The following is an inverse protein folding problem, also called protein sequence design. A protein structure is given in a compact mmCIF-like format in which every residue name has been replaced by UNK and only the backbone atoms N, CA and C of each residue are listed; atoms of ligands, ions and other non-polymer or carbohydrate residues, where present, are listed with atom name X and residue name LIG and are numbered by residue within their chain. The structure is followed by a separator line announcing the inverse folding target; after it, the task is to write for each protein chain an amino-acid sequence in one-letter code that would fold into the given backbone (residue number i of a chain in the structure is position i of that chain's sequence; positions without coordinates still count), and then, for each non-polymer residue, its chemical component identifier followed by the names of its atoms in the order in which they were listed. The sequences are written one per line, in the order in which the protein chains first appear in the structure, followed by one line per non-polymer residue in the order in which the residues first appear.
data_IF_553287339416
#
_entry.id   IF_553287339416
#
_cell.length_a   1.000
_cell.length_b   1.000
_cell.length_c   1.000
_cell.angle_alpha   90.00
_cell.angle_beta   90.00
_cell.angle_gamma   90.00
#
_symmetry.space_group_name_H-M   'P 1'
#
loop_
_entity.id
_entity.type
_entity.pdbx_description
1 polymer ?
#
# COMPACT_ATOMS: atom_id res chain seq x y z
N UNK A 1 9.52 -3.47 -21.01
CA UNK A 1 9.10 -3.30 -22.68
C UNK A 1 8.36 -2.69 -22.94
N UNK A 2 7.75 -1.77 -23.99
CA UNK A 2 6.95 -0.91 -24.36
C UNK A 2 5.40 -1.09 -23.54
N UNK A 3 4.99 -2.46 -23.80
CA UNK A 3 4.17 -3.43 -23.34
C UNK A 3 3.81 -3.04 -21.61
N UNK A 4 4.91 -2.63 -20.94
CA UNK A 4 4.70 -2.34 -19.61
C UNK A 4 4.01 -1.55 -18.90
N UNK A 5 3.67 -0.12 -20.30
CA UNK A 5 2.95 0.76 -19.99
C UNK A 5 1.22 0.70 -19.85
N UNK A 6 0.88 -0.82 -20.05
CA UNK A 6 -0.28 -1.35 -20.06
C UNK A 6 -0.66 -2.38 -19.04
N UNK A 7 0.63 -2.42 -18.24
CA UNK A 7 0.53 -3.66 -17.30
C UNK A 7 0.17 -3.39 -15.96
N UNK A 8 -1.36 -4.43 -15.57
CA UNK A 8 -1.33 -4.42 -14.12
C UNK A 8 -0.70 -4.99 -12.86
N UNK A 9 -1.28 -5.20 -12.01
CA UNK A 9 -0.15 -5.93 -10.75
C UNK A 9 0.21 -7.37 -11.20
N UNK A 10 -0.95 -7.90 -11.79
CA UNK A 10 -0.79 -9.42 -12.03
C UNK A 10 0.81 -9.47 -13.55
N UNK A 11 0.92 -8.43 -13.96
CA UNK A 11 1.69 -8.99 -15.39
C UNK A 11 3.15 -8.22 -14.97
N UNK A 12 2.93 -7.13 -14.06
CA UNK A 12 4.30 -6.43 -13.46
C UNK A 12 5.14 -7.99 -12.44
N UNK A 13 3.95 -8.59 -11.79
CA UNK A 13 4.46 -9.70 -10.61
C UNK A 13 5.12 -10.47 -11.23
N UNK A 14 4.14 -11.14 -12.23
CA UNK A 14 4.83 -12.63 -13.59
C UNK A 14 6.06 -12.38 -14.11
N UNK A 15 6.63 -11.24 -14.29
CA UNK A 15 8.04 -11.00 -14.67
C UNK A 15 8.83 -10.90 -14.00
N UNK A 16 8.51 -10.01 -12.84
CA UNK A 16 9.63 -9.90 -11.68
C UNK A 16 9.73 -11.59 -11.06
N UNK A 17 8.87 -12.46 -10.54
CA UNK A 17 8.73 -13.57 -9.95
C UNK A 17 9.25 -14.30 -10.92
N UNK A 18 9.16 -14.05 -12.33
CA UNK A 18 10.22 -15.41 -13.54
C UNK A 18 11.82 -14.95 -13.73
N UNK A 19 12.05 -13.96 -12.92
CA UNK A 19 14.00 -13.49 -12.64
C UNK A 19 13.71 -12.76 -14.39
N UNK A 20 13.00 -11.75 -14.51
CA UNK A 20 13.18 -11.04 -15.76
C UNK A 20 13.15 -9.93 -14.98
N UNK A 21 12.97 -9.06 -13.83
CA UNK A 21 13.79 -8.05 -13.23
C UNK A 21 13.97 -7.59 -12.04
N UNK A 22 15.25 -7.40 -11.61
CA UNK A 22 15.90 -6.77 -10.35
C UNK A 22 15.18 -6.30 -9.21
N UNK A 23 14.08 -5.72 -10.15
CA UNK A 23 13.06 -4.42 -8.94
C UNK A 23 11.49 -4.54 -9.32
N UNK A 24 11.11 -5.03 -8.77
CA UNK A 24 8.74 -4.67 -8.46
C UNK A 24 9.06 -3.57 -7.70
N UNK A 25 8.04 -2.57 -8.10
CA UNK A 25 7.26 -1.60 -7.29
C UNK A 25 5.45 -2.21 -6.88
N UNK A 26 5.48 -2.74 -6.07
CA UNK A 26 4.37 -3.63 -5.60
C UNK A 26 4.02 -3.18 -3.71
N UNK A 27 2.77 -3.86 -3.30
CA UNK A 27 2.12 -4.33 -2.66
C UNK A 27 2.91 -5.38 -1.55
N UNK A 28 2.46 -6.20 -0.92
CA UNK A 28 2.65 -7.25 0.12
C UNK A 28 2.69 -8.73 -0.56
N UNK A 29 1.46 -8.62 -1.40
CA UNK A 29 1.31 -10.08 -2.08
C UNK A 29 3.06 -10.61 -2.84
N UNK A 30 3.60 -10.18 -3.52
CA UNK A 30 4.72 -10.03 -3.91
C UNK A 30 5.64 -11.16 -3.43
N UNK A 31 5.42 -10.82 -1.82
CA UNK A 31 6.39 -11.29 -0.51
C UNK A 31 6.02 -12.76 -0.72
N UNK A 32 5.08 -12.73 -0.65
CA UNK A 32 4.02 -14.30 -0.44
C UNK A 32 4.48 -15.19 -1.72
N UNK A 33 4.17 -14.63 -2.78
CA UNK A 33 3.93 -14.93 -4.17
C UNK A 33 5.47 -15.63 -4.29
N UNK A 34 6.64 -15.03 -3.78
CA UNK A 34 7.97 -15.47 -4.43
C UNK A 34 8.02 -16.56 -3.55
N UNK A 35 7.62 -17.02 -2.78
CA UNK A 35 7.58 -18.51 -2.08
C UNK A 35 7.00 -19.61 -2.97
N UNK A 36 6.50 -18.88 -3.70
CA UNK A 36 5.51 -20.15 -4.53
C UNK A 36 6.51 -20.43 -5.31
N UNK A 37 7.15 -22.70 -5.20
CA UNK A 37 7.69 -22.45 -6.56
C UNK A 37 7.23 -22.90 -8.07
N UNK A 38 5.72 -22.85 -7.65
CA UNK A 38 4.68 -22.77 -9.03
C UNK A 38 4.73 -21.71 -9.60
N UNK A 39 5.06 -20.75 -9.32
CA UNK A 39 4.89 -18.75 -10.12
C UNK A 39 5.91 -18.73 -9.91
N UNK A 40 7.05 -18.72 -8.81
CA UNK A 40 8.44 -18.04 -8.59
C UNK A 40 9.88 -18.63 -8.78
N UNK A 41 10.55 -18.24 -9.05
CA UNK A 41 12.16 -18.85 -9.10
C UNK A 41 12.82 -18.21 -8.53
N UNK A 42 12.77 -17.03 -8.11
CA UNK A 42 13.20 -16.06 -6.76
C UNK A 42 13.20 -16.39 -5.14
N UNK A 43 12.65 -17.58 -5.20
CA UNK A 43 12.62 -17.88 -3.39
C UNK A 43 14.00 -18.11 -3.00
N UNK A 44 14.13 -17.17 -1.82
CA UNK A 44 15.10 -17.36 -1.15
C UNK A 44 16.24 -16.25 -1.93
N UNK A 45 16.06 -15.76 -2.73
CA UNK A 45 16.55 -14.43 -3.76
C UNK A 45 15.63 -12.99 -3.24
N UNK A 46 14.76 -12.83 -2.52
CA UNK A 46 13.93 -11.82 -2.65
C UNK A 46 14.67 -10.99 -1.13
N UNK A 47 14.99 -9.68 -1.71
CA UNK A 47 14.86 -8.20 -1.53
C UNK A 47 14.08 -7.30 -1.14
N UNK A 48 13.11 -6.87 0.34
CA UNK A 48 12.53 -6.11 0.26
C UNK A 48 13.15 -4.39 0.81
N UNK A 49 12.61 -3.46 0.22
CA UNK A 49 12.65 -2.15 0.93
C UNK A 49 11.33 -1.71 0.97
N UNK A 50 10.69 -0.76 2.14
CA UNK A 50 9.98 0.43 1.89
C UNK A 50 10.25 1.82 0.85
N UNK A 51 9.65 2.89 0.69
CA UNK A 51 9.25 3.38 -0.30
C UNK A 51 10.60 4.75 0.29
N UNK A 52 11.73 4.41 -0.81
CA UNK A 52 12.78 5.17 -1.08
C UNK A 52 12.44 6.69 -0.90
N UNK A 53 13.26 7.41 0.39
CA UNK A 53 12.66 9.05 0.65
C UNK A 53 13.28 10.02 -0.46
N UNK A 54 13.19 11.04 0.01
CA UNK A 54 13.95 12.33 -1.16
C UNK A 54 14.28 12.93 -0.70
N UNK A 55 15.42 13.91 -1.15
CA UNK A 55 16.56 14.88 -0.34
C UNK A 55 16.22 15.93 -1.00
N UNK A 56 14.78 15.86 -1.61
CA UNK A 56 14.04 17.19 -2.39
C UNK A 56 13.16 17.26 -2.26
N UNK A 57 12.09 17.37 -0.78
CA UNK A 57 10.46 17.29 -0.82
C UNK A 57 10.00 18.79 -1.16
N UNK A 58 9.00 18.90 -1.81
CA UNK A 58 8.41 20.16 -2.02
C UNK A 58 8.12 20.86 -0.69
N UNK A 59 8.12 21.77 -0.27
CA UNK A 59 7.45 22.74 0.58
C UNK A 59 6.27 23.54 0.63
N UNK A 60 5.03 23.41 0.55
CA UNK A 60 4.18 24.13 0.20
C UNK A 60 3.92 25.02 1.46
N UNK A 61 4.67 25.51 2.59
CA UNK A 61 4.62 26.54 2.78
C UNK A 61 5.23 27.87 2.43
N UNK A 62 6.25 27.17 1.67
CA UNK A 62 7.61 28.44 1.83
C UNK A 62 7.41 28.35 -0.10
N UNK A 63 6.70 27.36 -0.70
CA UNK A 63 6.63 26.95 -2.50
C UNK A 63 7.98 26.27 -3.03
N UNK A 64 8.84 25.89 -2.34
CA UNK A 64 9.96 25.65 -3.02
C UNK A 64 10.29 24.59 -2.58
N UNK A 65 10.95 24.13 -3.43
CA UNK A 65 12.23 22.42 -2.85
C UNK A 65 13.13 22.57 -2.05
N UNK A 66 13.55 21.61 -1.42
CA UNK A 66 13.96 21.59 -0.03
C UNK A 66 15.49 20.88 -0.61
N UNK A 67 16.54 21.10 0.05
CA UNK A 67 17.64 20.19 -0.01
C UNK A 67 18.29 19.89 1.40
N UNK A 68 18.04 18.48 1.47
CA UNK A 68 18.10 18.00 2.90
C UNK A 68 19.23 17.01 2.98
N UNK A 69 20.33 17.15 3.45
CA UNK A 69 21.73 15.87 4.05
C UNK A 69 20.85 14.93 4.18
N UNK A 70 20.14 14.35 4.61
CA UNK A 70 19.37 12.93 4.51
C UNK A 70 17.83 12.88 4.13
N UNK A 71 17.49 11.97 3.89
CA UNK A 71 16.52 11.76 2.67
C UNK A 71 15.50 11.81 3.76
N UNK A 72 14.10 12.24 3.31
CA UNK A 72 12.56 12.60 3.87
C UNK A 72 12.41 11.53 3.49
N UNK A 73 12.43 10.61 4.34
CA UNK A 73 11.60 9.35 4.20
C UNK A 73 9.77 9.80 4.70
N UNK A 74 8.97 9.03 4.32
CA UNK A 74 7.86 9.02 4.28
C UNK A 74 6.97 7.39 4.24
N UNK A 75 6.43 6.65 5.48
CA UNK A 75 5.72 5.50 5.60
C UNK A 75 4.47 6.01 4.57
N UNK A 76 3.52 4.62 4.59
CA UNK A 76 2.32 5.07 4.58
C UNK A 76 1.56 3.74 4.59
N UNK A 77 0.36 3.46 4.24
CA UNK A 77 -0.52 2.27 4.78
C UNK A 77 -0.22 1.24 4.27
N UNK A 78 0.83 0.97 2.99
CA UNK A 78 1.40 -0.11 1.98
C UNK A 78 -0.05 -0.44 1.45
N UNK A 79 -1.14 0.69 0.75
CA UNK A 79 -2.15 0.23 -0.07
C UNK A 79 -3.43 1.08 0.98
N UNK A 80 -4.78 0.53 1.08
CA UNK A 80 -5.62 0.61 2.14
C UNK A 80 -5.97 -0.51 3.25
N UNK A 81 -6.34 0.13 4.35
CA UNK A 81 -6.50 -1.64 5.46
C UNK A 81 -7.33 -2.55 5.14
N UNK A 82 -7.46 -3.84 4.33
CA UNK A 82 -8.65 -4.18 3.62
C UNK A 82 -9.22 -4.96 5.24
N UNK A 83 -10.42 -5.05 5.08
CA UNK A 83 -11.41 -5.37 6.03
C UNK A 83 -12.66 -6.04 5.78
N UNK A 84 -13.29 -7.35 5.84
CA UNK A 84 -14.45 -7.60 5.85
C UNK A 84 -15.57 -6.45 6.00
N UNK A 85 -16.87 -6.69 5.10
CA UNK A 85 -17.33 -5.36 5.36
C UNK A 85 -19.21 -5.90 5.31
N UNK A 86 -19.76 -5.62 6.25
CA UNK A 86 -20.93 -6.39 6.49
C UNK A 86 -22.37 -5.68 5.73
N UNK A 87 -22.76 -6.11 4.41
CA UNK A 87 -23.98 -5.49 4.27
C UNK A 87 -24.96 -5.20 5.10
N UNK A 88 -25.73 -3.92 4.93
CA UNK A 88 -26.87 -3.94 5.92
C UNK A 88 -28.37 -4.98 5.30
N UNK A 89 -27.74 -5.69 4.29
CA UNK A 89 -29.21 -6.25 3.73
C UNK A 89 -28.93 -7.54 3.98
N UNK A 90 -28.06 -8.10 4.38
CA UNK A 90 -27.40 -9.31 5.07
C UNK A 90 -28.76 -10.26 5.33
N UNK A 91 -29.19 -11.14 5.11
CA UNK A 91 -30.51 -12.18 5.44
C UNK A 91 -29.96 -12.71 6.89
N UNK A 92 -28.54 -13.17 7.40
CA UNK A 92 -28.22 -13.63 7.94
C UNK A 92 -26.86 -12.94 8.84
N UNK A 93 -27.14 -11.61 9.62
CA UNK A 93 -25.81 -11.18 10.05
C UNK A 93 -25.37 -11.64 10.96
N UNK A 94 -25.53 -12.09 11.94
CA UNK A 94 -25.02 -12.55 13.12
C UNK A 94 -23.97 -13.66 12.40
N UNK A 95 -24.36 -14.39 11.93
CA UNK A 95 -23.73 -15.38 10.85
C UNK A 95 -22.14 -15.37 10.22
N UNK A 96 -22.92 -14.10 9.52
CA UNK A 96 -21.81 -13.34 8.57
C UNK A 96 -20.88 -12.91 9.36
N UNK A 97 -21.31 -12.04 11.06
CA UNK A 97 -20.54 -11.58 11.50
C UNK A 97 -19.90 -12.21 12.54
N UNK A 98 -20.46 -13.30 12.56
CA UNK A 98 -19.48 -14.40 13.07
C UNK A 98 -18.43 -15.28 12.61
N UNK A 99 -18.37 -15.31 11.09
CA UNK A 99 -17.43 -15.59 10.41
C UNK A 99 -16.81 -14.28 10.18
N UNK A 100 -16.87 -13.40 10.12
CA UNK A 100 -15.50 -12.04 9.70
C UNK A 100 -14.74 -12.10 11.15
N UNK A 101 -15.75 -12.55 12.33
CA UNK A 101 -14.96 -12.46 13.90
C UNK A 101 -14.07 -13.56 13.87
N UNK A 102 -14.78 -14.76 13.33
CA UNK A 102 -13.50 -15.77 13.77
C UNK A 102 -12.36 -15.65 12.56
N UNK A 103 -12.23 -15.13 11.37
CA UNK A 103 -11.24 -15.01 10.34
C UNK A 103 -10.08 -13.61 10.94
N UNK A 104 -10.91 -12.74 11.97
CA UNK A 104 -10.04 -11.79 12.91
C UNK A 104 -9.60 -12.40 14.07
N UNK A 105 -9.33 -13.34 14.30
CA UNK A 105 -8.62 -13.66 15.91
C UNK A 105 -7.18 -14.10 15.33
N UNK A 106 -6.25 -14.06 16.39
CA UNK A 106 -5.02 -13.84 15.96
C UNK A 106 -4.26 -15.06 15.43
N UNK A 107 -4.80 -16.61 15.63
CA UNK A 107 -3.96 -17.50 15.16
C UNK A 107 -4.79 -17.53 13.87
N UNK A 108 -5.97 -16.86 13.02
CA UNK A 108 -6.20 -17.28 11.77
C UNK A 108 -6.09 -16.36 10.90
N UNK A 109 -5.71 -15.16 11.62
CA UNK A 109 -5.16 -13.89 10.79
C UNK A 109 -3.72 -14.28 10.49
N UNK A 110 -3.37 -14.41 11.49
CA UNK A 110 -1.73 -15.14 11.22
C UNK A 110 -1.42 -16.17 10.32
N UNK A 111 -1.90 -17.14 10.83
CA UNK A 111 -1.89 -17.93 9.68
C UNK A 111 -2.39 -17.65 8.04
N UNK A 112 -3.66 -16.97 7.51
CA UNK A 112 -3.33 -16.16 6.69
C UNK A 112 -2.36 -15.59 6.02
N UNK A 113 -1.86 -14.27 6.83
CA UNK A 113 -0.54 -13.80 6.84
C UNK A 113 0.87 -14.79 6.53
N UNK A 114 1.06 -15.50 7.42
CA UNK A 114 2.09 -16.50 7.34
C UNK A 114 2.32 -17.32 5.92
N UNK A 115 0.69 -17.99 5.68
CA UNK A 115 0.57 -18.95 4.45
C UNK A 115 0.80 -17.93 3.28
N UNK A 116 0.60 -16.82 3.64
CA UNK A 116 1.19 -15.96 2.46
C UNK A 116 0.12 -15.87 1.14
N UNK A 117 -0.62 -16.84 0.77
CA UNK A 117 -1.01 -17.20 -0.51
C UNK A 117 -2.66 -16.71 -0.93
N UNK A 118 -2.91 -16.53 1.00
CA UNK A 118 -4.56 -15.91 1.05
C UNK A 118 -4.91 -14.66 0.44
N UNK A 119 -3.52 -13.49 0.33
CA UNK A 119 -3.64 -12.45 -0.37
C UNK A 119 -3.89 -11.46 0.94
N UNK A 120 -3.68 -11.88 2.03
CA UNK A 120 -3.75 -11.50 3.78
C UNK A 120 -1.73 -10.72 3.61
N UNK A 121 -2.07 -9.39 3.74
CA UNK A 121 -0.63 -8.55 3.92
C UNK A 121 -0.65 -8.62 5.16
N UNK A 122 0.47 -8.77 5.64
CA UNK A 122 1.46 -8.63 7.12
C UNK A 122 1.13 -6.91 7.64
N UNK A 123 0.28 -6.87 8.95
CA UNK A 123 -0.65 -5.59 9.48
C UNK A 123 -0.85 -5.54 10.97
N UNK A 124 -0.58 -6.29 11.32
CA UNK A 124 -1.42 -6.18 13.01
C UNK A 124 -0.01 -6.62 13.63
N UNK A 125 -0.03 -6.45 15.03
CA UNK A 125 1.35 -6.42 15.61
C UNK A 125 1.35 -7.96 16.62
N UNK A 126 0.80 -8.89 15.68
CA UNK A 126 1.44 -10.33 16.16
C UNK A 126 2.43 -10.85 14.59
N UNK A 127 2.13 -9.85 13.68
CA UNK A 127 2.82 -10.31 12.00
C UNK A 127 4.08 -9.80 12.10
N UNK A 128 4.57 -9.33 13.29
CA UNK A 128 6.01 -8.63 13.55
C UNK A 128 6.79 -9.31 14.18
N UNK A 129 8.44 -9.33 13.63
CA UNK A 129 9.39 -9.72 14.92
C UNK A 129 9.85 -8.78 15.77
N UNK A 130 10.41 -8.98 16.82
CA UNK A 130 10.60 -8.46 18.17
C UNK A 130 11.47 -7.09 17.01
N UNK A 131 11.12 -6.41 17.83
CA UNK A 131 10.86 -5.64 19.24
C UNK A 131 9.28 -4.76 18.77
N UNK A 132 9.02 -4.95 17.48
CA UNK A 132 7.28 -4.44 17.16
C UNK A 132 6.28 -5.11 17.66
N UNK A 133 6.30 -6.91 17.85
CA UNK A 133 5.97 -7.77 17.62
C UNK A 133 5.75 -9.37 18.10
N UNK A 134 4.88 -9.94 18.52
CA UNK A 134 5.15 -11.60 18.56
C UNK A 134 5.71 -12.86 17.56
N UNK A 135 5.24 -12.29 16.26
CA UNK A 135 5.90 -13.60 15.33
C UNK A 135 7.59 -13.66 15.44
N UNK A 136 7.45 -14.81 14.79
CA UNK A 136 9.01 -15.61 14.95
C UNK A 136 9.79 -15.84 13.06
N UNK A 137 10.40 -15.73 13.27
CA UNK A 137 11.03 -16.52 11.72
C UNK A 137 10.38 -17.79 11.22
N UNK A 138 10.34 -18.71 12.26
CA UNK A 138 10.26 -20.02 12.27
C UNK A 138 8.47 -20.13 11.85
N UNK A 139 7.43 -19.09 12.28
CA UNK A 139 6.36 -19.46 12.08
C UNK A 139 6.00 -18.88 10.39
N UNK A 140 7.24 -18.11 9.57
CA UNK A 140 7.03 -17.82 8.34
C UNK A 140 7.56 -19.06 7.43
N UNK A 141 8.27 -19.64 8.17
CA UNK A 141 9.29 -20.89 7.26
C UNK A 141 8.16 -21.66 7.48
N UNK A 142 7.49 -22.30 8.49
CA UNK A 142 6.43 -23.32 8.57
C UNK A 142 5.63 -22.80 7.35
N UNK A 143 4.93 -21.77 7.08
CA UNK A 143 4.16 -21.17 5.55
C UNK A 143 4.72 -21.34 4.33
N UNK A 144 6.01 -21.46 4.62
CA UNK A 144 6.94 -22.14 3.28
C UNK A 144 7.85 -20.80 2.79
N UNK A 145 8.43 -19.86 3.48
CA UNK A 145 8.90 -18.96 3.67
C UNK A 145 10.62 -19.17 3.44
N UNK A 146 11.61 -18.64 2.70
CA UNK A 146 12.74 -18.83 2.61
C UNK A 146 13.34 -17.74 4.20
N UNK A 147 13.95 -17.99 5.10
CA UNK A 147 14.27 -17.85 6.64
C UNK A 147 14.53 -15.87 6.40
N UNK A 148 15.64 -16.03 5.19
CA UNK A 148 16.20 -14.70 4.97
C UNK A 148 15.39 -13.63 3.50
N UNK A 149 14.36 -14.38 3.21
CA UNK A 149 13.40 -13.79 2.32
C UNK A 149 12.29 -13.12 3.34
N UNK A 150 11.91 -13.99 4.80
CA UNK A 150 10.90 -13.54 5.42
C UNK A 150 11.07 -12.42 6.28
N UNK A 151 12.92 -12.65 7.04
CA UNK A 151 13.47 -11.26 7.14
C UNK A 151 13.48 -10.08 6.82
N UNK A 152 13.71 -10.05 5.49
CA UNK A 152 13.95 -8.74 4.68
C UNK A 152 12.30 -7.96 4.25
N UNK A 153 11.14 -9.29 3.96
CA UNK A 153 10.09 -8.58 3.93
C UNK A 153 9.44 -7.85 4.79
N UNK A 154 9.38 -8.64 6.28
CA UNK A 154 8.52 -8.47 7.50
C UNK A 154 9.34 -7.27 7.92
N UNK A 155 11.18 -6.98 8.33
CA UNK A 155 11.63 -6.22 8.14
C UNK A 155 11.32 -4.87 7.13
N UNK A 156 11.08 -4.62 6.29
CA UNK A 156 10.17 -4.01 5.55
C UNK A 156 9.27 -3.41 5.95
N UNK A 157 8.36 -4.07 6.22
CA UNK A 157 7.19 -3.58 7.02
C UNK A 157 7.42 -2.72 8.05
N UNK A 158 8.02 -3.12 8.70
CA UNK A 158 8.72 -2.99 10.23
C UNK A 158 9.18 -1.47 9.87
N UNK A 159 9.85 -1.35 8.86
CA UNK A 159 10.46 -0.02 8.51
C UNK A 159 9.89 1.38 8.57
N UNK A 160 8.38 0.98 6.83
CA UNK A 160 8.00 1.32 6.87
C UNK A 160 6.80 2.07 7.93
N UNK A 161 6.24 0.94 8.61
CA UNK A 161 5.38 1.35 10.06
C UNK A 161 5.62 2.09 11.43
N UNK A 162 7.45 1.87 11.55
CA UNK A 162 7.72 2.24 12.95
C UNK A 162 9.03 3.08 12.56
N UNK A 163 9.79 2.85 11.48
CA UNK A 163 10.82 3.53 12.00
C UNK A 163 11.00 4.48 10.81
N UNK A 164 10.00 4.88 10.18
CA UNK A 164 10.17 6.16 9.18
C UNK A 164 9.43 7.14 9.71
N UNK A 165 10.12 8.83 9.62
CA UNK A 165 9.60 10.10 10.99
C UNK A 165 8.24 10.41 10.35
N UNK A 166 8.14 9.86 9.13
CA UNK A 166 6.54 10.53 8.47
C UNK A 166 5.86 9.44 8.17
N UNK A 167 4.65 9.38 8.44
CA UNK A 167 3.43 8.82 8.12
C UNK A 167 2.67 9.42 7.08
N UNK A 168 2.10 9.16 5.78
CA UNK A 168 1.09 9.50 5.17
C UNK A 168 -0.13 8.26 5.41
N UNK A 169 -1.10 9.18 5.88
CA UNK A 169 -2.59 8.79 5.78
C UNK A 169 -3.19 8.21 4.07
N UNK A 170 -4.38 7.30 4.39
CA UNK A 170 -4.78 7.42 3.46
C UNK A 170 -6.58 8.27 3.23
N UNK A 171 -6.79 8.96 2.15
CA UNK A 171 -7.51 9.92 2.00
C UNK A 171 -9.15 8.55 2.01
N UNK A 172 -9.52 9.04 2.97
CA UNK A 172 -10.63 8.46 3.77
C UNK A 172 -11.80 9.65 3.69
N UNK A 173 -12.14 9.78 2.49
CA UNK A 173 -13.40 11.08 2.15
C UNK A 173 -14.41 10.62 0.65
N UNK A 174 -15.79 10.88 0.76
CA UNK A 174 -16.56 10.36 -0.50
C UNK A 174 -15.63 11.47 -1.50
N UNK A 175 -15.69 10.56 -2.76
CA UNK A 175 -14.91 11.45 -3.96
C UNK A 175 -13.83 10.93 -3.94
N UNK A 176 -13.16 10.46 -3.35
CA UNK A 176 -11.55 9.51 -3.22
C UNK A 176 -11.74 8.70 -4.48
N UNK A 177 -12.76 7.91 -5.00
CA UNK A 177 -12.55 7.35 -5.85
C UNK A 177 -12.45 7.58 -7.35
N UNK A 178 -13.18 8.74 -7.24
CA UNK A 178 -13.13 10.02 -8.56
C UNK A 178 -11.72 10.27 -8.71
N UNK A 179 -11.48 11.14 -7.48
CA UNK A 179 -10.03 12.01 -7.57
C UNK A 179 -8.89 10.75 -7.94
N UNK A 180 -8.68 9.55 -7.35
CA UNK A 180 -7.59 8.77 -8.01
C UNK A 180 -8.25 7.93 -9.28
N UNK A 181 -9.05 8.19 -9.76
CA UNK A 181 -9.21 7.57 -10.92
C UNK A 181 -9.10 8.79 -11.99
N UNK A 182 -9.18 9.73 -12.11
CA UNK A 182 -8.56 11.39 -12.55
C UNK A 182 -7.24 11.30 -12.73
N UNK A 183 -6.63 11.32 -11.73
CA UNK A 183 -5.38 11.24 -11.54
C UNK A 183 -4.75 10.21 -12.28
N UNK A 184 -5.12 8.94 -12.18
CA UNK A 184 -4.39 7.76 -12.72
C UNK A 184 -4.21 8.10 -14.24
N UNK A 185 -5.67 8.61 -15.24
CA UNK A 185 -6.02 8.59 -16.13
C UNK A 185 -4.85 9.85 -16.64
N UNK A 186 -4.71 10.71 -16.12
CA UNK A 186 -4.09 11.75 -16.53
C UNK A 186 -2.28 11.41 -16.35
N UNK A 187 -2.02 10.38 -15.30
CA UNK A 187 -0.76 10.33 -15.37
C UNK A 187 -0.25 9.33 -16.03
N UNK A 188 -1.39 8.53 -16.57
CA UNK A 188 -1.23 7.90 -18.10
C UNK A 188 -0.89 8.24 -19.42
N UNK A 189 -1.63 9.79 -19.11
CA UNK A 189 -1.59 10.40 -20.18
C UNK A 189 -0.44 10.93 -20.30
N UNK A 190 0.48 11.06 -19.20
CA UNK A 190 1.74 12.12 -19.07
C UNK A 190 2.62 10.99 -19.62
N UNK A 191 3.05 9.42 -18.66
CA UNK A 191 3.72 8.60 -18.89
C UNK A 191 4.21 8.01 -20.34
N UNK A 192 2.59 8.19 -21.29
CA UNK A 192 2.73 7.66 -22.49
C UNK A 192 2.85 8.61 -23.18
N UNK A 193 3.03 10.19 -22.86
CA UNK A 193 3.58 11.27 -23.72
C UNK A 193 2.61 11.87 -24.87
N UNK A 194 0.90 11.67 -24.54
CA UNK A 194 -0.26 12.22 -25.05
C UNK A 194 0.26 13.29 -24.26
N UNK A 195 0.08 13.96 -23.41
CA UNK A 195 0.38 15.18 -22.51
C UNK A 195 1.61 15.75 -22.14
N UNK A 196 1.88 17.02 -21.59
CA UNK A 196 2.92 17.15 -20.84
C UNK A 196 3.07 16.83 -19.19
N UNK A 197 3.67 16.63 -18.21
CA UNK A 197 3.62 16.28 -17.24
C UNK A 197 2.72 17.54 -16.56
N UNK A 198 3.22 18.98 -16.76
CA UNK A 198 2.56 19.83 -16.47
C UNK A 198 0.77 19.76 -16.46
N UNK A 199 0.54 19.73 -17.64
CA UNK A 199 -0.58 19.74 -18.05
C UNK A 199 -1.65 18.80 -17.38
N UNK A 200 -0.95 17.00 -17.38
CA UNK A 200 -1.62 16.58 -16.52
C UNK A 200 -1.41 16.29 -15.23
N UNK A 201 -0.95 17.35 -14.53
CA UNK A 201 -1.16 18.01 -12.65
C UNK A 201 -2.23 19.20 -13.02
N UNK A 202 -2.28 19.81 -13.88
CA UNK A 202 -3.59 20.99 -14.15
C UNK A 202 -5.09 20.26 -14.11
N UNK A 203 -4.89 19.28 -15.24
CA UNK A 203 -5.96 19.17 -15.33
C UNK A 203 -6.72 17.70 -14.24
N UNK A 204 -5.86 17.15 -13.74
CA UNK A 204 -5.36 16.55 -12.17
C UNK A 204 -6.72 17.38 -11.05
N UNK A 205 -6.15 18.52 -11.09
CA UNK A 205 -6.54 19.91 -9.96
C UNK A 205 -8.18 20.00 -10.34
N UNK A 206 -8.12 20.37 -11.94
CA UNK A 206 -9.21 21.01 -12.17
C UNK A 206 -10.31 19.83 -11.77
N UNK A 207 -10.01 18.49 -12.34
CA UNK A 207 -10.73 17.87 -11.86
C UNK A 207 -11.18 17.53 -10.64
N UNK A 208 -10.00 17.54 -9.41
CA UNK A 208 -10.49 16.96 -8.11
C UNK A 208 -11.17 18.57 -7.28
N UNK A 209 -10.94 19.82 -8.22
CA UNK A 209 -11.42 21.18 -7.62
C UNK A 209 -13.17 20.72 -8.54
N UNK A 210 -13.63 20.12 -9.33
CA UNK A 210 -14.52 20.35 -9.59
C UNK A 210 -15.31 18.55 -8.93
N UNK A 211 -14.51 17.86 -8.27
CA UNK A 211 -15.59 17.23 -7.52
C UNK A 211 -15.31 16.87 -5.90
N UNK A 212 -14.58 18.27 -5.37
CA UNK A 212 -14.37 18.80 -4.07
C UNK A 212 -16.16 19.30 -3.94
N UNK A 213 -16.16 20.57 -5.03
CA UNK A 213 -17.63 21.61 -5.42
C UNK A 213 -18.68 20.62 -5.24
N UNK A 214 -18.71 19.48 -5.66
CA UNK A 214 -19.79 18.78 -6.51
C UNK A 214 -20.57 17.95 -5.24
N UNK A 215 -19.45 17.31 -4.05
CA UNK A 215 -19.56 16.42 -2.48
C UNK A 215 -19.82 18.27 -1.48
N UNK A 216 -19.34 19.33 -1.99
CA UNK A 216 -19.43 20.31 -1.52
C UNK A 216 -18.14 20.33 0.28
N UNK A 217 -17.40 21.71 -0.55
CA UNK A 217 -16.04 21.88 -0.07
C UNK A 217 -16.08 21.46 1.59
N UNK A 218 -17.41 22.29 2.65
CA UNK A 218 -16.57 22.77 3.84
C UNK A 218 -17.00 20.83 4.32
N UNK A 219 -18.22 20.11 3.85
CA UNK A 219 -18.37 19.13 4.53
C UNK A 219 -17.29 18.20 4.41
N UNK A 220 -16.54 17.92 2.75
CA UNK A 220 -15.48 17.65 2.37
C UNK A 220 -14.02 17.84 3.71
N UNK A 221 -13.79 19.17 3.64
CA UNK A 221 -12.89 19.48 4.51
C UNK A 221 -13.10 18.72 5.95
N UNK A 222 -14.26 18.93 6.53
CA UNK A 222 -14.13 18.69 7.66
C UNK A 222 -14.30 17.02 7.66
N UNK A 223 -14.78 16.29 6.76
CA UNK A 223 -14.59 14.89 6.58
C UNK A 223 -13.42 14.59 6.84
N UNK A 224 -12.31 15.13 6.01
CA UNK A 224 -10.93 14.80 6.10
C UNK A 224 -10.35 14.90 7.18
N UNK A 225 -10.44 16.52 7.51
CA UNK A 225 -9.56 16.72 9.03
C UNK A 225 -9.84 15.88 10.14
N UNK A 226 -11.29 15.62 9.96
CA UNK A 226 -11.44 14.44 11.29
C UNK A 226 -10.99 13.06 10.43
N UNK A 227 -10.85 12.18 9.12
CA UNK A 227 -10.28 10.97 9.03
C UNK A 227 -8.85 11.12 9.46
N UNK A 228 -8.07 12.23 9.40
CA UNK A 228 -7.00 12.32 9.81
C UNK A 228 -6.68 12.31 11.29
N UNK A 229 -7.75 12.84 11.98
CA UNK A 229 -7.32 13.49 13.47
C UNK A 229 -6.63 14.85 13.83
N UNK A 230 -7.19 15.47 12.73
CA UNK A 230 -6.42 17.13 12.44
C UNK A 230 -7.06 17.99 13.07
N UNK A 231 -6.65 18.92 13.91
CA UNK A 231 -7.49 19.97 14.60
C UNK A 231 -6.75 21.06 14.50
N UNK A 232 -7.41 21.90 13.11
CA UNK A 232 -6.82 23.43 12.96
C UNK A 232 -6.32 24.19 14.31
N UNK A 233 -5.24 24.85 14.14
CA UNK A 233 -4.68 25.57 15.27
C UNK A 233 -5.18 27.26 15.07
#
# INVERSE_FOLDING_TARGET
PSAMWGWALGEAWADFLSGNAVMTFSWGDVGSLAQDPTQSVIQGKLGARGIPGTKSPYNLETGEFMDLDEPNMVGNQVGCSWHPVLSKYAENPDLAYYWMAWQATPEINHWNVAYGWTGVDPGTTYDWFEPYGTATIEEYVAGGYDPSDAEQFIGSYQDNFYNYPIFQTYIRIPGTTEMMTAWDIHLSEAVTGQISPQEALDRTYDDWQFIIDDYGREDLLQLYQDSIGYQPQ
#
